data_IF_472317444421
#
_entry.id   IF_472317444421
#
_cell.length_a   1.000
_cell.length_b   1.000
_cell.length_c   1.000
_cell.angle_alpha   90.00
_cell.angle_beta   90.00
_cell.angle_gamma   90.00
#
_symmetry.space_group_name_H-M   'P 1'
#
loop_
_entity.id
_entity.type
_entity.pdbx_description
1 polymer ?
#
# COMPACT_ATOMS: atom_id res chain seq x y z
N UNK A 1 -21.33 -16.88 45.79
CA UNK A 1 -21.41 -15.82 46.71
C UNK A 1 -19.97 -15.85 47.18
N UNK A 2 -19.16 -14.77 46.82
CA UNK A 2 -17.82 -14.35 47.58
C UNK A 2 -17.18 -14.98 47.17
N UNK A 3 -15.46 -14.04 46.95
CA UNK A 3 -15.21 -12.49 47.12
C UNK A 3 -13.84 -12.79 47.06
N UNK A 4 -13.56 -12.34 46.37
CA UNK A 4 -10.99 -12.08 45.57
C UNK A 4 -10.64 -11.47 47.37
N UNK A 5 -9.56 -12.58 46.73
CA UNK A 5 -8.25 -11.99 47.75
C UNK A 5 -7.59 -11.86 46.16
N UNK A 6 -7.26 -10.62 45.76
CA UNK A 6 -5.65 -10.67 44.92
C UNK A 6 -4.88 -10.62 45.64
N UNK A 7 -3.92 -11.76 45.05
CA UNK A 7 -2.38 -11.53 45.44
C UNK A 7 -1.59 -11.16 44.39
N UNK A 8 -1.08 -10.21 43.97
CA UNK A 8 -0.36 -9.43 43.13
C UNK A 8 1.02 -10.31 42.89
N UNK A 9 0.79 -11.19 41.54
CA UNK A 9 1.99 -11.60 40.92
C UNK A 9 2.15 -11.09 39.02
N UNK A 10 3.18 -9.86 39.21
CA UNK A 10 4.06 -9.55 37.64
C UNK A 10 2.98 -9.74 36.62
N UNK A 11 2.46 -8.46 36.32
CA UNK A 11 3.28 -7.47 35.32
C UNK A 11 3.29 -8.54 33.79
N UNK A 12 2.81 -8.29 32.39
CA UNK A 12 3.19 -8.36 31.34
C UNK A 12 2.78 -9.93 30.47
N UNK A 13 1.60 -10.06 30.89
CA UNK A 13 1.17 -11.10 29.73
C UNK A 13 0.71 -10.39 28.00
N UNK A 14 1.99 -10.20 27.80
CA UNK A 14 1.76 -9.44 26.44
C UNK A 14 0.57 -8.98 25.60
N UNK A 15 1.24 -7.75 24.96
CA UNK A 15 0.18 -6.91 23.87
C UNK A 15 0.75 -7.91 22.79
N UNK A 16 -0.17 -8.65 22.47
CA UNK A 16 -0.48 -9.20 21.24
C UNK A 16 -1.39 -7.82 20.50
N UNK A 17 -0.33 -6.89 20.73
CA UNK A 17 -0.62 -5.69 19.50
C UNK A 17 0.25 -6.57 18.37
N UNK A 18 -0.65 -7.33 17.61
CA UNK A 18 -0.16 -7.57 16.33
C UNK A 18 0.12 -6.39 15.52
N UNK A 19 1.37 -6.26 15.23
CA UNK A 19 1.31 -4.81 14.69
C UNK A 19 1.60 -4.85 13.23
N UNK A 20 0.41 -5.80 12.89
CA UNK A 20 0.11 -5.88 11.28
C UNK A 20 0.03 -4.23 10.71
N UNK A 21 0.85 -4.35 9.80
CA UNK A 21 0.93 -2.94 8.89
C UNK A 21 -0.47 -3.23 8.39
N UNK A 22 -1.53 -2.05 8.88
CA UNK A 22 -2.76 -1.62 8.47
C UNK A 22 -2.51 -1.98 6.86
N UNK A 23 -3.68 -2.97 6.22
CA UNK A 23 -4.08 -2.68 5.11
C UNK A 23 -4.08 -1.36 4.57
N UNK A 24 -3.33 -0.62 3.01
CA UNK A 24 -3.27 0.48 3.19
C UNK A 24 -3.67 0.43 1.32
N UNK A 25 -4.20 0.94 0.23
CA UNK A 25 -4.43 0.80 -0.87
C UNK A 25 -3.02 1.53 -1.77
N UNK A 26 -3.10 0.79 -2.59
CA UNK A 26 -1.87 0.96 -3.02
C UNK A 26 -2.20 1.46 -4.63
N UNK A 27 -1.78 2.06 -5.40
CA UNK A 27 -1.91 1.92 -7.57
C UNK A 27 -0.82 1.79 -7.86
N UNK A 28 -0.86 0.38 -8.25
CA UNK A 28 -0.05 -0.65 -9.18
C UNK A 28 -0.30 0.47 -10.81
N UNK A 29 1.13 0.36 -11.23
CA UNK A 29 1.41 1.04 -12.65
C UNK A 29 2.15 0.12 -13.22
N UNK A 30 0.99 -0.61 -14.28
CA UNK A 30 1.58 -1.75 -15.41
C UNK A 30 2.22 -0.83 -16.67
N UNK A 31 3.66 -0.35 -17.00
CA UNK A 31 4.41 0.05 -18.24
C UNK A 31 5.30 -0.73 -19.21
N UNK A 32 5.73 0.15 -20.08
CA UNK A 32 6.85 -0.10 -20.86
C UNK A 32 7.78 0.66 -20.52
N UNK A 33 8.61 0.11 -20.67
CA UNK A 33 10.12 0.89 -19.96
C UNK A 33 10.31 1.76 -21.72
N UNK A 34 11.67 2.37 -21.58
CA UNK A 34 12.05 2.26 -23.21
C UNK A 34 12.73 1.96 -23.83
N UNK A 35 13.53 0.24 -23.29
CA UNK A 35 14.01 -0.62 -23.59
C UNK A 35 12.62 -1.25 -24.49
N UNK A 36 11.85 -1.33 -24.35
CA UNK A 36 10.07 -2.02 -24.67
C UNK A 36 9.96 -2.69 -23.77
N UNK A 37 10.48 -3.27 -22.90
CA UNK A 37 10.39 -4.15 -21.79
C UNK A 37 8.93 -3.76 -20.68
N UNK A 38 8.27 -4.93 -20.23
CA UNK A 38 7.08 -4.56 -19.24
C UNK A 38 7.75 -4.40 -17.95
N UNK A 39 7.42 -3.48 -17.37
CA UNK A 39 7.76 -3.01 -15.53
C UNK A 39 6.59 -2.42 -14.84
N UNK A 40 7.01 -2.79 -13.93
CA UNK A 40 5.64 -2.11 -12.85
C UNK A 40 6.42 -0.82 -11.84
N UNK A 41 4.99 0.10 -10.86
CA UNK A 41 5.63 1.06 -10.48
C UNK A 41 4.43 1.08 -9.56
N UNK A 42 4.40 0.60 -8.01
CA UNK A 42 3.86 0.92 -6.77
C UNK A 42 4.03 2.10 -6.46
N UNK A 43 2.70 3.24 -6.51
CA UNK A 43 2.22 4.28 -5.44
C UNK A 43 1.44 4.21 -4.23
N UNK A 44 1.79 4.51 -3.21
CA UNK A 44 1.15 4.94 -2.03
C UNK A 44 0.89 6.30 -1.73
N UNK A 45 -0.11 6.72 -0.48
CA UNK A 45 -0.08 8.24 -0.97
C UNK A 45 -0.28 8.40 0.43
N UNK A 46 0.60 8.44 1.72
CA UNK A 46 0.90 8.66 2.41
C UNK A 46 -0.50 9.84 3.79
N UNK A 47 -0.63 10.63 3.10
CA UNK A 47 -1.56 11.84 3.23
C UNK A 47 -2.83 11.13 3.32
N UNK A 48 -3.63 10.11 2.61
CA UNK A 48 -4.54 9.65 2.69
C UNK A 48 -4.90 8.24 3.36
N UNK A 49 -4.33 8.27 4.48
CA UNK A 49 -4.12 6.84 5.31
C UNK A 49 -5.19 5.87 4.72
N UNK A 50 -6.55 6.42 4.80
CA UNK A 50 -8.19 5.62 5.21
C UNK A 50 -8.54 5.80 3.67
N UNK A 51 -7.64 5.75 2.81
CA UNK A 51 -7.62 5.52 1.47
C UNK A 51 -8.66 3.96 0.95
N UNK A 52 -9.90 3.73 0.77
CA UNK A 52 -10.60 2.83 -0.03
C UNK A 52 -10.21 2.58 -1.19
N UNK A 53 -10.41 1.08 -1.11
CA UNK A 53 -10.40 1.00 -2.63
C UNK A 53 -11.12 1.22 -3.80
N UNK A 54 -12.68 1.50 -3.42
CA UNK A 54 -13.58 2.55 -4.16
C UNK A 54 -13.13 3.86 -4.28
N UNK A 55 -12.98 4.71 -3.10
CA UNK A 55 -11.92 6.08 -3.22
C UNK A 55 -11.07 6.09 -4.43
N UNK A 56 -9.70 5.39 -4.55
CA UNK A 56 -8.55 4.98 -5.44
C UNK A 56 -9.00 4.81 -7.20
N UNK A 57 -10.26 3.44 -7.18
CA UNK A 57 -10.50 3.36 -8.15
C UNK A 57 -11.35 4.44 -8.86
N UNK A 58 -12.09 5.44 -8.19
CA UNK A 58 -12.53 6.69 -8.81
C UNK A 58 -11.94 7.81 -9.07
N UNK A 59 -10.53 7.61 -8.75
CA UNK A 59 -9.59 8.62 -8.69
C UNK A 59 -8.27 8.46 -9.49
N UNK A 60 -8.72 7.15 -9.98
CA UNK A 60 -7.18 6.95 -11.00
C UNK A 60 -7.36 7.19 -12.40
N UNK A 61 -8.43 7.71 -12.62
CA UNK A 61 -8.66 8.31 -14.00
C UNK A 61 -8.13 9.61 -14.27
N UNK A 62 -8.52 10.78 -12.51
CA UNK A 62 -7.77 11.63 -12.76
C UNK A 62 -6.09 11.94 -12.22
N UNK A 63 -5.75 11.03 -11.50
CA UNK A 63 -4.32 10.65 -11.29
C UNK A 63 -3.59 10.29 -11.82
N UNK A 64 -3.96 9.72 -13.50
CA UNK A 64 -3.18 9.17 -14.79
C UNK A 64 -1.97 10.54 -14.98
N UNK A 65 -2.31 12.02 -15.01
CA UNK A 65 -1.19 12.31 -15.26
C UNK A 65 0.27 12.41 -13.75
N UNK A 66 -0.27 12.64 -12.70
CA UNK A 66 0.35 12.36 -11.79
C UNK A 66 1.15 11.53 -11.63
N UNK A 67 0.22 9.98 -12.18
CA UNK A 67 1.18 8.80 -12.01
C UNK A 67 2.23 8.62 -13.15
N UNK A 68 2.28 8.65 -14.31
CA UNK A 68 2.67 9.38 -15.15
C UNK A 68 4.25 10.18 -15.36
N UNK A 69 3.81 11.50 -14.47
CA UNK A 69 5.13 12.01 -14.57
C UNK A 69 5.74 11.20 -13.32
N UNK A 70 5.07 10.48 -12.34
CA UNK A 70 6.03 9.65 -11.16
C UNK A 70 7.05 8.89 -11.68
N UNK A 71 6.35 7.84 -13.30
CA UNK A 71 6.96 7.09 -14.10
C UNK A 71 7.94 7.44 -14.95
N UNK A 72 8.16 8.63 -15.22
CA UNK A 72 8.39 9.61 -16.25
C UNK A 72 9.74 9.73 -15.52
N UNK A 73 9.94 10.26 -14.09
CA UNK A 73 10.97 10.74 -13.19
C UNK A 73 11.86 9.50 -13.28
N UNK A 74 11.37 8.36 -12.79
CA UNK A 74 12.28 7.13 -12.96
C UNK A 74 12.50 6.31 -13.89
N UNK A 75 11.78 6.28 -14.95
CA UNK A 75 12.21 5.55 -16.68
C UNK A 75 11.45 6.53 -17.75
N UNK A 76 12.11 7.30 -17.73
CA UNK A 76 12.08 8.30 -18.84
C UNK A 76 11.94 7.59 -20.37
N UNK A 77 11.04 8.26 -20.85
CA UNK A 77 10.56 7.21 -22.26
C UNK A 77 9.71 6.16 -22.09
N UNK A 78 9.04 6.15 -20.78
CA UNK A 78 8.26 4.65 -20.67
C UNK A 78 7.00 5.05 -21.45
N UNK A 79 6.27 4.14 -21.46
CA UNK A 79 4.63 4.52 -21.89
C UNK A 79 3.79 3.72 -20.77
N UNK A 80 2.95 4.55 -20.88
CA UNK A 80 2.19 4.42 -19.62
C UNK A 80 0.94 2.92 -19.88
N UNK A 81 0.62 1.74 -18.98
CA UNK A 81 -0.31 0.63 -19.98
C UNK A 81 -1.67 0.66 -18.91
N UNK A 82 -1.50 -0.15 -17.66
CA UNK A 82 -2.68 0.04 -17.05
C UNK A 82 -2.31 0.55 -15.82
N UNK A 83 -3.42 1.45 -15.32
CA UNK A 83 -3.21 1.10 -13.11
C UNK A 83 -4.24 0.70 -12.71
N UNK A 84 -4.03 0.08 -11.66
CA UNK A 84 -5.06 -0.97 -11.13
C UNK A 84 -4.83 -0.11 -9.37
N UNK A 85 -5.80 0.31 -8.07
CA UNK A 85 -5.65 -0.48 -6.91
C UNK A 85 -5.76 -1.56 -6.51
N UNK A 86 -4.77 -1.76 -5.29
CA UNK A 86 -4.57 -3.31 -4.56
C UNK A 86 -4.87 -2.95 -3.43
N UNK A 87 -5.45 -3.36 -2.53
CA UNK A 87 -5.10 -3.91 -0.65
C UNK A 87 -3.65 -4.24 0.15
N UNK A 88 -3.12 -3.58 0.04
CA UNK A 88 -1.97 -4.30 0.74
C UNK A 88 -1.50 -3.89 1.77
N UNK A 89 -0.75 -4.56 3.08
CA UNK A 89 0.31 -4.36 4.25
C UNK A 89 1.39 -3.69 3.89
N UNK A 90 1.83 -4.13 2.42
CA UNK A 90 2.90 -4.10 2.01
C UNK A 90 3.37 -3.05 0.61
N UNK A 91 4.13 -2.91 -0.11
CA UNK A 91 4.49 -2.89 -1.54
C UNK A 91 4.52 -4.57 -1.87
N UNK A 92 2.88 -3.89 -3.02
CA UNK A 92 2.24 -5.33 -3.65
C UNK A 92 3.25 -5.78 -4.85
N UNK A 93 4.66 -4.51 -4.89
CA UNK A 93 5.05 -5.27 -6.40
C UNK A 93 6.80 -5.78 -5.56
N UNK A 94 7.28 -5.95 -4.51
CA UNK A 94 8.19 -6.05 -4.24
C UNK A 94 8.48 -7.79 -3.91
N UNK A 95 9.45 -8.96 -4.20
CA UNK A 95 9.32 -9.85 -3.53
C UNK A 95 9.05 -9.84 -2.12
N UNK A 96 8.36 -10.89 -1.81
CA UNK A 96 8.28 -11.15 -0.50
C UNK A 96 9.35 -11.58 -0.45
N UNK A 97 10.27 -11.11 1.16
CA UNK A 97 11.04 -11.75 1.47
C UNK A 97 11.27 -13.32 2.32
#
# INVERSE_FOLDING_TARGET
MKLYRCGAILVAAMLAACSGKSDKVWIVVDFTDASGRPAQMAFDNPSVPDMTLADCEGSLSSAGPTLMQGILTHSPGAKFGTAKCVQSAEDPIKPKA
#
